data_IF_742521844058
#
_entry.id   IF_742521844058
#
_cell.length_a   1.000
_cell.length_b   1.000
_cell.length_c   1.000
_cell.angle_alpha   90.00
_cell.angle_beta   90.00
_cell.angle_gamma   90.00
#
_symmetry.space_group_name_H-M   'P 1'
#
loop_
_entity.id
_entity.type
_entity.pdbx_description
1 polymer ?
#
# COMPACT_ATOMS: atom_id res chain seq x y z
N UNK A 1 -27.80 76.27 62.05
CA UNK A 1 -28.29 76.90 63.89
C UNK A 1 -26.85 76.77 64.53
N UNK A 2 -26.28 77.92 64.95
CA UNK A 2 -25.54 78.01 65.72
C UNK A 2 -24.17 77.50 65.68
N UNK A 3 -23.05 77.91 65.65
CA UNK A 3 -22.14 79.36 65.62
C UNK A 3 -21.05 78.98 67.52
N UNK A 4 -19.52 79.50 66.78
CA UNK A 4 -18.99 80.05 67.32
C UNK A 4 -17.75 78.69 68.21
N UNK A 5 -16.63 78.69 68.11
CA UNK A 5 -15.26 79.44 67.79
C UNK A 5 -14.83 79.63 69.36
N UNK A 6 -13.86 78.97 70.29
CA UNK A 6 -13.05 79.85 70.64
C UNK A 6 -11.53 79.63 70.97
N UNK A 7 -10.76 80.47 70.70
CA UNK A 7 -8.96 79.99 70.98
C UNK A 7 -8.12 79.72 72.57
N UNK A 8 -6.91 79.00 71.92
CA UNK A 8 -6.27 78.66 73.06
C UNK A 8 -4.95 78.82 72.02
N UNK A 9 -3.90 79.77 72.52
CA UNK A 9 -2.65 80.36 72.00
C UNK A 9 -1.23 79.36 72.65
N UNK A 10 -0.04 79.57 72.36
CA UNK A 10 1.10 79.93 72.83
C UNK A 10 2.14 77.80 72.20
N UNK A 11 2.92 77.73 72.06
CA UNK A 11 3.75 78.62 71.60
C UNK A 11 5.16 78.38 70.98
N UNK A 12 6.03 78.76 70.15
CA UNK A 12 6.90 78.94 69.32
C UNK A 12 8.34 77.89 69.31
N UNK A 13 8.77 77.92 67.63
CA UNK A 13 9.95 76.94 67.50
C UNK A 13 10.48 75.66 67.12
N UNK A 14 10.33 75.13 66.31
CA UNK A 14 11.34 74.47 65.80
C UNK A 14 11.53 74.06 63.61
N UNK A 15 12.31 74.85 63.18
CA UNK A 15 12.55 74.69 61.92
C UNK A 15 13.49 73.22 62.35
N UNK A 16 13.24 72.56 61.40
CA UNK A 16 14.42 71.54 60.94
C UNK A 16 14.24 70.44 59.65
N UNK A 17 14.30 71.03 58.75
CA UNK A 17 15.19 70.13 57.69
C UNK A 17 14.08 68.80 57.22
N UNK A 18 13.28 68.95 55.84
CA UNK A 18 13.01 68.12 54.61
C UNK A 18 14.34 66.82 55.00
N UNK A 19 13.74 65.18 55.40
CA UNK A 19 14.54 64.22 54.76
C UNK A 19 14.91 64.16 53.36
N UNK A 20 16.18 64.25 52.71
CA UNK A 20 16.54 64.36 51.60
C UNK A 20 16.70 62.61 51.64
N UNK A 21 15.33 61.74 51.79
CA UNK A 21 15.16 60.02 51.37
C UNK A 21 14.86 59.53 49.80
N UNK A 22 15.30 60.40 49.13
CA UNK A 22 15.13 60.01 47.83
C UNK A 22 16.15 59.40 46.76
N UNK A 23 17.54 59.66 47.21
CA UNK A 23 18.75 58.75 46.49
C UNK A 23 18.84 57.30 46.75
N UNK A 24 18.67 57.03 48.35
CA UNK A 24 18.79 55.78 48.72
C UNK A 24 18.14 54.65 48.51
N UNK A 25 16.48 54.94 48.33
CA UNK A 25 15.33 53.29 48.07
C UNK A 25 15.26 53.73 46.55
N UNK A 26 15.58 54.68 45.59
CA UNK A 26 16.22 54.92 44.24
C UNK A 26 17.55 53.42 44.14
N UNK A 27 18.57 53.46 44.93
CA UNK A 27 19.67 52.67 45.00
C UNK A 27 19.55 51.46 45.25
N UNK A 28 18.56 51.15 46.43
CA UNK A 28 18.00 49.99 46.98
C UNK A 28 17.33 49.39 45.29
N UNK A 29 16.38 49.68 44.31
CA UNK A 29 15.47 49.14 43.85
C UNK A 29 16.22 49.12 42.73
N UNK A 30 17.04 49.82 42.21
CA UNK A 30 18.44 50.00 41.18
C UNK A 30 19.56 48.59 41.41
N UNK A 31 20.09 48.23 42.70
CA UNK A 31 20.62 46.90 43.43
C UNK A 31 19.62 46.00 43.31
N UNK A 32 18.29 45.45 43.42
CA UNK A 32 17.35 44.58 43.67
C UNK A 32 17.71 44.25 41.44
N UNK A 33 16.96 45.26 41.14
CA UNK A 33 16.58 44.98 39.52
C UNK A 33 18.13 44.70 38.71
N UNK A 34 19.34 45.39 39.32
CA UNK A 34 20.35 44.41 38.80
C UNK A 34 20.52 42.91 39.13
N UNK A 35 20.24 42.46 40.29
CA UNK A 35 20.30 40.94 40.76
C UNK A 35 19.47 40.37 39.74
N UNK A 36 18.02 40.89 39.74
CA UNK A 36 16.77 39.77 39.42
C UNK A 36 17.28 39.75 37.36
N UNK A 37 18.55 40.96 37.01
CA UNK A 37 18.52 41.18 35.51
C UNK A 37 19.36 40.07 35.46
N UNK A 38 20.78 39.67 36.36
CA UNK A 38 21.99 39.25 36.10
C UNK A 38 21.57 37.40 36.39
N UNK A 39 20.10 37.18 36.95
CA UNK A 39 19.92 35.92 37.66
C UNK A 39 19.33 35.21 36.20
N UNK A 40 18.25 36.66 35.20
CA UNK A 40 17.60 36.28 34.25
C UNK A 40 18.49 35.83 32.93
N UNK A 41 19.87 36.61 33.15
CA UNK A 41 20.68 36.24 32.08
C UNK A 41 21.60 34.79 32.24
N UNK A 42 21.58 34.05 33.13
CA UNK A 42 22.24 32.85 33.70
C UNK A 42 21.63 32.16 33.95
N UNK A 43 19.79 32.09 34.32
CA UNK A 43 19.05 30.97 33.61
C UNK A 43 19.00 31.21 31.90
N UNK A 44 18.81 32.05 31.41
CA UNK A 44 18.67 32.60 30.26
C UNK A 44 19.71 31.53 29.26
N UNK A 45 21.16 31.47 29.73
CA UNK A 45 22.83 30.98 29.89
C UNK A 45 22.43 29.40 29.67
N UNK A 46 21.95 28.64 30.84
CA UNK A 46 21.83 27.52 31.47
C UNK A 46 20.63 26.73 30.45
N UNK A 47 19.33 27.45 30.21
CA UNK A 47 18.88 27.38 28.90
C UNK A 47 18.89 27.12 27.68
N UNK A 48 20.10 27.93 27.29
CA UNK A 48 20.60 27.61 26.23
C UNK A 48 21.44 26.65 26.31
N UNK A 49 22.02 26.13 27.05
CA UNK A 49 23.24 25.20 27.27
C UNK A 49 22.65 24.35 27.60
N UNK A 50 21.32 23.89 27.74
CA UNK A 50 20.26 22.20 28.23
C UNK A 50 19.34 22.34 26.58
N UNK A 51 19.14 23.17 25.78
CA UNK A 51 18.69 23.44 24.61
C UNK A 51 19.53 22.60 24.03
N UNK A 52 21.19 22.97 23.62
CA UNK A 52 22.11 22.48 23.25
C UNK A 52 22.43 21.24 23.16
N UNK A 53 22.42 21.12 24.29
CA UNK A 53 23.07 19.54 24.48
C UNK A 53 22.01 18.43 24.00
N UNK A 54 20.41 19.03 24.69
CA UNK A 54 19.22 18.41 23.71
C UNK A 54 19.37 18.14 22.30
N UNK A 55 19.53 18.98 21.66
CA UNK A 55 19.46 18.94 20.33
C UNK A 55 20.65 17.88 19.56
N UNK A 56 22.10 17.69 20.57
CA UNK A 56 23.38 16.91 20.13
C UNK A 56 22.66 15.10 20.68
N UNK A 57 21.64 14.67 21.71
CA UNK A 57 21.10 14.00 22.23
C UNK A 57 20.86 12.55 20.90
N UNK A 58 21.56 11.62 21.53
CA UNK A 58 20.82 10.43 20.40
C UNK A 58 18.92 10.61 20.09
N UNK A 59 18.25 11.13 21.12
CA UNK A 59 17.26 11.44 20.99
C UNK A 59 16.58 12.16 19.59
N UNK A 60 17.34 13.35 19.32
CA UNK A 60 17.25 14.10 18.27
C UNK A 60 17.76 13.66 17.25
N UNK A 61 18.97 12.86 17.25
CA UNK A 61 19.36 12.22 15.79
C UNK A 61 18.37 10.95 15.51
N UNK A 62 17.94 10.72 16.15
CA UNK A 62 16.16 9.30 16.08
C UNK A 62 14.94 10.49 15.87
N UNK A 63 14.85 11.72 16.08
CA UNK A 63 13.92 12.43 15.58
C UNK A 63 13.91 13.15 14.21
N UNK A 64 15.12 13.12 14.07
CA UNK A 64 15.37 13.67 12.57
C UNK A 64 14.93 12.35 12.27
N UNK A 65 15.81 11.26 11.53
CA UNK A 65 15.46 10.37 11.17
C UNK A 65 14.35 9.57 10.42
N UNK A 66 13.16 9.79 11.51
CA UNK A 66 12.05 9.49 11.27
C UNK A 66 11.65 10.04 10.13
N UNK A 67 11.03 11.56 10.08
CA UNK A 67 10.98 11.90 8.70
C UNK A 67 11.27 11.63 7.57
N UNK A 68 12.81 11.66 7.35
CA UNK A 68 13.73 11.41 6.45
C UNK A 68 13.35 9.74 5.91
N UNK A 69 12.85 9.06 7.00
CA UNK A 69 13.16 7.66 6.56
C UNK A 69 11.36 7.39 6.23
N UNK A 70 10.51 8.18 6.90
CA UNK A 70 9.33 8.10 6.28
C UNK A 70 9.17 8.93 4.73
N UNK A 71 9.59 9.49 4.71
CA UNK A 71 9.77 10.20 3.34
C UNK A 71 10.33 9.28 2.28
N UNK A 72 11.44 8.85 2.69
CA UNK A 72 12.01 7.83 1.66
C UNK A 72 11.25 6.60 1.39
N UNK A 73 10.24 6.14 2.48
CA UNK A 73 9.50 5.09 1.93
C UNK A 73 8.39 5.39 1.28
N UNK A 74 7.82 6.28 1.55
CA UNK A 74 6.55 7.57 0.59
C UNK A 74 7.30 7.19 -0.77
N UNK A 75 8.12 7.62 -1.17
CA UNK A 75 8.95 8.13 -2.54
C UNK A 75 8.94 6.37 -3.30
N UNK A 76 9.65 5.85 -2.85
CA UNK A 76 9.74 3.98 -2.82
C UNK A 76 8.33 3.85 -3.18
N UNK A 77 7.63 3.52 -2.69
CA UNK A 77 6.00 3.11 -2.62
C UNK A 77 5.30 4.19 -4.08
N UNK A 78 5.90 5.45 -3.94
CA UNK A 78 5.19 5.75 -5.38
C UNK A 78 6.16 4.97 -6.78
N UNK A 79 7.20 4.93 -6.58
CA UNK A 79 8.59 4.24 -7.50
C UNK A 79 7.75 2.78 -7.73
N UNK A 80 7.44 2.16 -6.22
CA UNK A 80 6.70 1.13 -6.78
C UNK A 80 5.76 0.20 -7.49
N UNK A 81 4.71 1.17 -7.14
CA UNK A 81 3.78 1.45 -7.81
C UNK A 81 3.91 1.75 -8.97
N UNK A 82 4.67 3.19 -9.68
CA UNK A 82 4.19 3.04 -11.43
C UNK A 82 5.20 1.96 -12.14
N UNK A 83 6.36 1.24 -11.26
CA UNK A 83 6.63 -0.01 -12.12
C UNK A 83 5.79 -1.03 -12.03
N UNK A 84 4.72 -1.23 -11.16
CA UNK A 84 3.78 -2.06 -10.86
C UNK A 84 2.39 -1.68 -12.00
N UNK A 85 2.24 -0.69 -12.04
CA UNK A 85 1.65 -0.13 -13.22
C UNK A 85 1.55 -0.66 -14.65
N UNK A 86 3.14 -0.36 -14.56
CA UNK A 86 3.65 -0.36 -16.15
C UNK A 86 3.80 -2.28 -16.39
N UNK A 87 3.57 -2.70 -15.27
CA UNK A 87 3.99 -4.03 -15.62
C UNK A 87 2.08 -4.16 -15.82
N UNK A 88 1.24 -4.27 -15.06
CA UNK A 88 -0.43 -4.23 -15.64
C UNK A 88 -0.86 -3.68 -16.55
N UNK A 89 -0.37 -2.57 -17.16
CA UNK A 89 -0.56 -1.88 -18.22
C UNK A 89 -0.48 -3.02 -19.34
N UNK A 90 0.92 -3.71 -19.43
CA UNK A 90 1.27 -4.48 -20.10
C UNK A 90 0.65 -5.77 -20.53
N UNK A 91 0.40 -6.34 -19.21
CA UNK A 91 -0.55 -7.68 -19.56
C UNK A 91 -2.18 -7.25 -19.59
N UNK A 92 -2.23 -6.35 -19.51
CA UNK A 92 -3.71 -5.32 -19.63
C UNK A 92 -3.95 -5.36 -21.22
N UNK A 93 -2.81 -4.64 -21.78
CA UNK A 93 -2.96 -4.58 -23.01
C UNK A 93 -2.60 -5.58 -23.91
N UNK A 94 -2.05 -6.44 -23.46
CA UNK A 94 -1.80 -8.19 -24.06
C UNK A 94 -2.89 -8.80 -24.23
N UNK A 95 -3.66 -8.81 -22.65
CA UNK A 95 -5.34 -9.40 -22.70
C UNK A 95 -6.59 -8.57 -23.55
N UNK A 96 -5.95 -7.69 -23.88
CA UNK A 96 -7.16 -6.92 -24.62
C UNK A 96 -6.59 -6.33 -26.11
N UNK A 97 -5.50 -7.49 -26.39
CA UNK A 97 -5.25 -7.44 -28.14
C UNK A 97 -6.36 -8.58 -28.63
N UNK A 98 -6.48 -8.11 -29.80
CA UNK A 98 -7.23 -9.09 -30.64
C UNK A 98 -6.49 -10.74 -30.56
N UNK A 99 -7.05 -11.56 -30.75
CA UNK A 99 -6.83 -13.15 -30.39
C UNK A 99 -6.05 -13.20 -31.85
N UNK A 100 -5.19 -13.83 -31.96
CA UNK A 100 -4.01 -14.17 -32.57
C UNK A 100 -4.32 -15.94 -32.98
N UNK A 101 -4.27 -16.77 -34.22
CA UNK A 101 -3.64 -17.60 -34.00
C UNK A 101 -3.41 -18.61 -33.67
N UNK A 102 -2.93 -19.76 -32.95
CA UNK A 102 -1.99 -20.48 -32.05
C UNK A 102 -1.13 -20.66 -33.42
N UNK A 103 0.14 -20.79 -33.89
CA UNK A 103 1.01 -21.77 -34.78
C UNK A 103 1.46 -22.88 -34.29
N UNK A 104 1.50 -23.59 -35.21
CA UNK A 104 1.48 -25.16 -35.06
C UNK A 104 2.39 -25.83 -34.25
N UNK A 105 3.77 -24.95 -34.06
CA UNK A 105 4.64 -25.45 -33.11
C UNK A 105 4.84 -24.22 -32.08
N UNK A 106 4.90 -24.38 -30.79
CA UNK A 106 4.41 -23.71 -30.08
C UNK A 106 6.46 -23.60 -29.26
N UNK A 107 7.09 -22.57 -29.03
CA UNK A 107 8.48 -22.69 -28.35
C UNK A 107 8.12 -22.27 -26.73
N UNK A 108 9.10 -22.51 -25.99
CA UNK A 108 8.84 -21.85 -24.50
C UNK A 108 8.91 -20.57 -24.41
N UNK A 109 10.55 -19.89 -25.31
CA UNK A 109 10.52 -18.24 -25.77
C UNK A 109 8.91 -17.51 -26.28
N UNK A 110 8.68 -18.50 -26.97
CA UNK A 110 7.15 -17.52 -27.45
C UNK A 110 5.97 -17.53 -26.16
N UNK A 111 5.74 -18.64 -25.81
CA UNK A 111 5.31 -18.96 -24.49
C UNK A 111 5.53 -17.82 -23.67
N UNK A 112 6.58 -17.76 -23.42
CA UNK A 112 7.29 -17.03 -22.22
C UNK A 112 6.88 -15.10 -22.52
N UNK A 113 7.34 -14.57 -24.10
CA UNK A 113 7.05 -13.61 -24.61
C UNK A 113 5.34 -13.16 -24.87
N UNK A 114 4.59 -14.10 -25.18
CA UNK A 114 3.02 -14.04 -24.85
C UNK A 114 2.26 -14.47 -23.66
N UNK A 115 2.84 -14.35 -23.21
CA UNK A 115 2.10 -14.85 -21.60
C UNK A 115 0.67 -13.97 -21.76
N UNK A 116 -0.09 -14.54 -21.40
CA UNK A 116 -1.23 -13.64 -21.29
C UNK A 116 -2.24 -12.80 -22.36
N UNK A 117 -1.09 -12.93 -23.34
CA UNK A 117 -2.02 -12.86 -25.02
C UNK A 117 -3.19 -13.76 -25.13
N UNK A 118 -4.24 -13.22 -25.77
CA UNK A 118 -5.27 -13.98 -26.44
C UNK A 118 -4.68 -14.30 -27.71
N UNK A 119 -5.16 -15.76 -27.72
CA UNK A 119 -4.75 -16.65 -28.59
C UNK A 119 -6.41 -17.62 -29.07
N UNK A 120 -6.95 -17.49 -30.48
CA UNK A 120 -7.42 -18.61 -30.99
C UNK A 120 -6.98 -19.69 -31.34
N UNK A 121 -7.39 -21.23 -31.49
CA UNK A 121 -7.50 -22.59 -31.24
C UNK A 121 -8.87 -23.30 -31.87
N UNK A 122 -8.49 -24.01 -33.19
CA UNK A 122 -9.61 -24.68 -33.57
C UNK A 122 -9.11 -26.42 -33.52
N UNK A 123 -9.87 -27.24 -33.10
CA UNK A 123 -9.98 -28.20 -32.71
C UNK A 123 -10.91 -29.22 -31.89
N UNK A 124 -10.84 -30.69 -31.84
CA UNK A 124 -11.83 -31.26 -31.23
C UNK A 124 -11.12 -32.13 -30.03
N UNK A 125 -11.91 -31.70 -28.72
CA UNK A 125 -11.49 -32.06 -27.23
C UNK A 125 -11.48 -33.99 -27.32
N UNK A 126 -10.06 -34.11 -26.98
CA UNK A 126 -9.98 -35.41 -26.42
C UNK A 126 -10.54 -35.74 -25.24
N UNK A 127 -11.82 -35.99 -24.84
CA UNK A 127 -12.61 -36.31 -23.68
C UNK A 127 -12.07 -37.82 -22.93
N UNK A 128 -11.44 -38.38 -24.04
CA UNK A 128 -10.73 -39.77 -23.03
C UNK A 128 -9.47 -39.32 -22.68
N UNK A 129 -8.78 -38.55 -23.02
CA UNK A 129 -7.35 -37.93 -22.13
C UNK A 129 -7.87 -36.74 -20.81
N UNK A 130 -8.97 -36.69 -20.62
CA UNK A 130 -9.22 -35.59 -19.78
C UNK A 130 -8.95 -35.80 -18.26
N UNK A 131 -8.43 -34.54 -17.79
CA UNK A 131 -7.66 -34.51 -16.66
C UNK A 131 -7.92 -33.69 -15.53
N UNK A 132 -8.44 -34.02 -14.46
CA UNK A 132 -9.36 -33.15 -13.00
C UNK A 132 -8.39 -32.82 -12.24
N UNK A 133 -7.63 -31.52 -12.16
CA UNK A 133 -6.55 -30.91 -11.14
C UNK A 133 -7.23 -30.60 -9.91
N UNK A 134 -7.07 -30.76 -8.56
CA UNK A 134 -7.70 -31.02 -7.71
C UNK A 134 -6.83 -31.21 -6.37
N UNK A 135 -7.86 -31.09 -4.97
CA UNK A 135 -8.76 -29.96 -4.86
C UNK A 135 -8.88 -28.66 -5.26
N UNK A 136 -9.41 -27.73 -5.71
CA UNK A 136 -9.40 -26.41 -6.01
C UNK A 136 -10.43 -25.90 -5.68
N UNK A 137 -11.12 -24.71 -4.70
CA UNK A 137 -12.14 -24.29 -4.48
C UNK A 137 -12.64 -22.84 -5.06
N UNK A 138 -13.67 -22.54 -5.52
CA UNK A 138 -13.96 -21.31 -6.36
C UNK A 138 -15.08 -20.72 -5.51
N UNK A 139 -15.46 -19.90 -5.27
CA UNK A 139 -16.25 -19.27 -4.26
C UNK A 139 -16.96 -20.34 -3.53
N UNK A 140 -16.03 -20.43 -2.38
CA UNK A 140 -16.00 -21.38 -0.85
C UNK A 140 -16.75 -22.98 -1.64
N UNK A 141 -16.95 -23.39 -2.28
CA UNK A 141 -17.39 -24.42 -2.94
C UNK A 141 -15.96 -25.33 -3.87
N UNK A 142 -15.94 -26.59 -3.10
CA UNK A 142 -14.87 -27.38 -3.58
C UNK A 142 -15.37 -27.96 -5.23
N UNK A 143 -13.81 -27.93 -5.29
CA UNK A 143 -14.60 -28.47 -7.16
C UNK A 143 -12.77 -29.04 -8.02
N UNK A 144 -12.85 -28.89 -9.23
CA UNK A 144 -11.90 -29.45 -9.91
C UNK A 144 -11.20 -28.52 -10.87
N UNK A 145 -10.54 -28.36 -11.50
CA UNK A 145 -9.60 -27.80 -12.67
C UNK A 145 -10.10 -28.34 -14.15
N UNK A 146 -10.36 -28.64 -14.90
CA UNK A 146 -10.90 -29.29 -16.01
C UNK A 146 -9.88 -28.72 -16.91
N UNK A 147 -9.08 -29.96 -17.38
CA UNK A 147 -7.52 -30.25 -18.20
C UNK A 147 -8.19 -31.09 -19.05
N UNK A 148 -8.42 -30.39 -20.39
CA UNK A 148 -8.60 -31.57 -21.90
C UNK A 148 -7.39 -30.92 -23.11
N UNK A 149 -7.16 -31.72 -23.68
CA UNK A 149 -6.07 -31.55 -24.70
C UNK A 149 -7.23 -31.68 -26.24
N UNK A 150 -6.85 -30.57 -26.79
CA UNK A 150 -7.51 -30.38 -27.97
C UNK A 150 -6.78 -30.97 -28.99
N UNK A 151 -7.35 -31.72 -29.93
CA UNK A 151 -6.15 -32.60 -30.91
C UNK A 151 -6.97 -31.59 -32.65
N UNK A 152 -6.03 -30.52 -32.71
CA UNK A 152 -5.96 -29.80 -33.87
C UNK A 152 -6.27 -30.50 -34.93
N UNK A 153 -6.53 -29.79 -36.45
CA UNK A 153 -6.51 -30.40 -37.42
C UNK A 153 -5.20 -30.91 -38.28
N UNK A 154 -4.20 -30.86 -37.50
CA UNK A 154 -3.12 -31.30 -38.17
C UNK A 154 -2.15 -32.16 -37.37
N UNK A 155 -3.01 -32.96 -36.85
CA UNK A 155 -2.62 -34.25 -35.60
C UNK A 155 -2.39 -33.51 -34.14
N UNK A 156 -1.64 -32.03 -34.28
CA UNK A 156 -1.20 -31.99 -33.07
C UNK A 156 -2.06 -31.37 -32.11
N UNK A 157 -1.33 -31.98 -30.63
CA UNK A 157 -2.29 -31.52 -29.47
C UNK A 157 -1.89 -30.41 -28.70
N UNK A 158 -2.79 -29.83 -28.06
CA UNK A 158 -2.20 -28.48 -27.02
C UNK A 158 -3.61 -28.56 -25.63
N UNK A 159 -2.65 -28.60 -24.54
CA UNK A 159 -3.43 -28.52 -23.31
C UNK A 159 -4.75 -27.08 -23.31
N UNK A 160 -6.25 -27.66 -22.89
CA UNK A 160 -6.57 -26.51 -22.49
C UNK A 160 -6.92 -26.62 -21.42
N UNK A 161 -6.58 -25.77 -20.52
CA UNK A 161 -7.17 -25.55 -19.05
C UNK A 161 -8.93 -25.18 -19.27
N UNK A 162 -9.91 -25.79 -19.50
CA UNK A 162 -11.10 -25.50 -19.36
C UNK A 162 -11.65 -24.67 -18.51
N UNK A 163 -11.15 -25.00 -17.08
CA UNK A 163 -11.66 -23.57 -16.53
C UNK A 163 -12.17 -24.77 -14.83
N UNK A 164 -12.81 -23.91 -14.11
CA UNK A 164 -13.40 -24.63 -13.26
C UNK A 164 -14.64 -25.21 -13.15
N UNK A 165 -14.93 -26.44 -12.40
CA UNK A 165 -16.28 -27.61 -12.22
C UNK A 165 -16.12 -27.91 -10.50
N UNK A 166 -18.01 -28.01 -10.41
CA UNK A 166 -18.22 -28.18 -8.83
C UNK A 166 -18.11 -29.49 -8.68
N UNK A 167 -17.05 -30.10 -7.34
CA UNK A 167 -16.98 -31.30 -7.19
C UNK A 167 -18.03 -32.59 -7.66
N UNK A 168 -19.52 -32.36 -7.58
CA UNK A 168 -20.32 -33.13 -7.74
C UNK A 168 -20.37 -33.51 -9.32
N UNK A 169 -19.81 -32.60 -10.32
CA UNK A 169 -19.47 -32.44 -11.74
C UNK A 169 -18.64 -33.41 -12.50
N UNK A 170 -17.79 -34.06 -11.31
CA UNK A 170 -16.29 -34.67 -11.89
C UNK A 170 -16.96 -35.66 -12.68
N UNK A 171 -17.89 -36.16 -12.18
CA UNK A 171 -17.94 -37.44 -13.55
C UNK A 171 -18.56 -36.85 -14.82
N UNK A 172 -17.90 -37.37 -15.77
CA UNK A 172 -18.20 -36.56 -17.10
C UNK A 172 -19.37 -37.22 -17.58
N UNK A 173 -20.19 -37.85 -17.24
CA UNK A 173 -21.96 -38.40 -17.41
C UNK A 173 -22.54 -37.37 -17.08
N UNK A 174 -22.18 -37.06 -15.66
CA UNK A 174 -23.00 -35.68 -15.12
C UNK A 174 -23.48 -34.32 -16.22
N UNK A 175 -22.62 -34.37 -16.74
CA UNK A 175 -22.43 -33.09 -18.08
C UNK A 175 -22.11 -33.28 -18.86
N UNK A 176 -23.01 -33.65 -19.89
CA UNK A 176 -22.56 -34.09 -21.20
C UNK A 176 -22.85 -32.58 -22.40
N UNK A 177 -22.88 -31.81 -21.98
CA UNK A 177 -23.21 -30.94 -22.77
C UNK A 177 -21.32 -30.22 -22.67
N UNK A 178 -20.85 -30.30 -21.65
CA UNK A 178 -19.37 -30.47 -21.71
C UNK A 178 -18.47 -31.24 -22.24
N UNK A 179 -18.71 -32.28 -22.73
CA UNK A 179 -18.54 -33.50 -23.51
C UNK A 179 -18.95 -33.62 -24.82
N UNK A 180 -18.98 -32.77 -25.66
CA UNK A 180 -19.28 -32.58 -26.97
C UNK A 180 -18.02 -32.97 -27.75
N UNK A 181 -18.40 -33.66 -28.64
CA UNK A 181 -17.42 -34.10 -29.79
C UNK A 181 -16.88 -33.59 -30.93
N UNK A 182 -17.76 -32.51 -31.03
CA UNK A 182 -17.56 -31.28 -32.26
C UNK A 182 -16.86 -30.42 -32.35
N UNK A 183 -16.09 -29.97 -33.48
CA UNK A 183 -15.03 -28.99 -33.98
C UNK A 183 -15.18 -27.81 -33.09
N UNK A 184 -14.61 -27.38 -32.32
CA UNK A 184 -14.79 -26.19 -31.71
C UNK A 184 -13.78 -25.17 -32.06
N UNK A 185 -14.03 -23.84 -31.48
CA UNK A 185 -13.30 -22.65 -31.64
C UNK A 185 -13.15 -22.32 -29.94
N UNK A 186 -11.49 -22.44 -29.86
CA UNK A 186 -11.38 -21.66 -28.35
C UNK A 186 -10.62 -20.70 -28.37
N UNK A 187 -11.08 -19.60 -27.86
CA UNK A 187 -10.35 -18.36 -27.60
C UNK A 187 -9.56 -18.61 -25.72
N UNK A 188 -8.19 -18.66 -26.08
CA UNK A 188 -7.77 -18.70 -24.63
C UNK A 188 -6.55 -17.90 -24.36
N UNK A 189 -6.22 -17.41 -23.60
CA UNK A 189 -4.55 -17.08 -22.69
C UNK A 189 -3.92 -18.14 -23.02
N UNK A 190 -2.46 -17.66 -23.32
CA UNK A 190 -1.33 -18.13 -23.46
C UNK A 190 -0.67 -17.91 -21.95
N UNK A 191 -0.22 -19.18 -21.20
CA UNK A 191 -0.11 -19.06 -19.92
C UNK A 191 1.14 -19.72 -19.49
N UNK A 192 1.95 -19.08 -18.91
CA UNK A 192 3.71 -20.20 -18.82
C UNK A 192 3.27 -21.24 -18.01
N UNK A 193 3.51 -22.90 -17.60
CA UNK A 193 3.63 -23.71 -16.65
C UNK A 193 3.64 -23.04 -14.84
N UNK A 194 2.59 -22.98 -14.72
CA UNK A 194 3.00 -22.67 -13.00
C UNK A 194 3.99 -23.91 -12.42
N UNK A 195 5.56 -23.87 -12.19
CA UNK A 195 6.47 -24.80 -12.35
C UNK A 195 6.02 -25.71 -10.75
N UNK A 196 6.84 -27.04 -10.40
CA UNK A 196 6.89 -28.18 -9.83
C UNK A 196 6.80 -27.22 -8.33
N UNK A 197 6.13 -27.28 -7.43
CA UNK A 197 5.38 -26.82 -5.79
C UNK A 197 5.82 -28.09 -5.48
N UNK A 198 7.12 -27.70 -4.68
CA UNK A 198 7.86 -28.96 -3.72
C UNK A 198 6.61 -29.32 -2.35
N UNK A 199 5.75 -28.61 -2.14
CA UNK A 199 5.04 -28.32 -0.81
C UNK A 199 3.69 -29.33 -1.55
N UNK A 200 3.27 -29.57 -2.73
CA UNK A 200 2.29 -30.46 -3.07
C UNK A 200 2.49 -31.78 -3.63
N UNK A 201 1.73 -32.60 -3.31
CA UNK A 201 1.88 -33.83 -3.69
C UNK A 201 2.12 -34.31 -5.03
N UNK A 202 2.78 -35.37 -5.92
CA UNK A 202 3.14 -35.76 -6.83
C UNK A 202 1.95 -36.12 -7.51
N UNK A 203 1.66 -36.17 -8.95
CA UNK A 203 0.01 -36.28 -9.95
C UNK A 203 0.58 -37.23 -9.80
N UNK A 204 -0.40 -38.74 -9.89
CA UNK A 204 0.02 -39.87 -10.64
C UNK A 204 -0.93 -39.86 -12.04
N UNK A 205 -0.44 -39.93 -13.39
CA UNK A 205 -1.35 -40.10 -14.38
C UNK A 205 -1.79 -41.70 -14.52
N UNK A 206 -1.45 -42.06 -14.32
CA UNK A 206 -1.58 -44.16 -14.71
C UNK A 206 -3.22 -43.83 -13.68
N UNK A 207 -3.33 -43.11 -12.64
CA UNK A 207 -5.12 -43.32 -11.77
C UNK A 207 -5.42 -42.25 -11.92
N UNK A 208 -5.07 -41.26 -12.98
CA UNK A 208 -5.85 -39.72 -13.31
C UNK A 208 -5.69 -38.87 -12.18
N UNK A 209 -4.97 -38.47 -11.51
CA UNK A 209 -5.15 -38.08 -9.88
C UNK A 209 -4.19 -36.67 -10.13
N UNK A 210 -4.59 -35.79 -10.56
CA UNK A 210 -3.82 -34.70 -10.65
C UNK A 210 -4.19 -33.65 -9.80
N UNK A 211 -3.19 -33.40 -8.56
CA UNK A 211 -2.49 -32.21 -7.99
C UNK A 211 -1.93 -30.85 -8.54
N UNK A 212 -1.46 -30.99 -8.72
CA UNK A 212 -0.29 -29.95 -9.83
C UNK A 212 -1.09 -29.45 -11.48
N UNK A 213 -1.04 -28.50 -11.85
CA UNK A 213 -0.63 -27.98 -13.47
C UNK A 213 0.92 -28.71 -14.37
N UNK A 214 1.30 -29.73 -13.63
CA UNK A 214 2.64 -29.82 -14.06
C UNK A 214 2.31 -30.17 -15.40
N UNK A 215 2.80 -29.05 -16.77
CA UNK A 215 2.95 -28.98 -18.27
C UNK A 215 3.58 -30.46 -18.70
N UNK A 216 4.89 -29.91 -18.44
CA UNK A 216 5.65 -30.99 -18.77
C UNK A 216 5.32 -33.07 -18.63
N UNK A 217 4.14 -33.00 -17.80
CA UNK A 217 3.82 -34.95 -16.97
C UNK A 217 2.79 -34.78 -17.91
N UNK A 218 1.44 -33.75 -18.11
CA UNK A 218 0.37 -33.82 -18.98
C UNK A 218 0.66 -33.55 -20.01
N UNK A 219 2.25 -32.86 -20.84
CA UNK A 219 1.95 -33.41 -22.35
C UNK A 219 2.57 -34.89 -22.29
N UNK A 220 3.84 -34.87 -21.44
CA UNK A 220 4.29 -36.45 -21.98
C UNK A 220 2.79 -37.97 -21.57
N UNK A 221 2.15 -37.55 -21.29
CA UNK A 221 0.94 -38.52 -20.90
C UNK A 221 -0.02 -38.43 -22.07
N UNK A 222 -0.28 -37.27 -21.76
CA UNK A 222 -1.32 -36.65 -23.54
C UNK A 222 -0.65 -37.21 -24.79
N UNK A 223 0.38 -36.96 -25.36
CA UNK A 223 1.29 -36.89 -26.35
C UNK A 223 0.79 -35.34 -26.89
N UNK A 224 0.87 -34.10 -25.81
CA UNK A 224 0.09 -32.92 -26.28
C UNK A 224 1.97 -31.81 -26.24
N UNK A 225 1.64 -30.45 -26.98
CA UNK A 225 2.71 -29.99 -26.85
C UNK A 225 2.85 -29.04 -25.32
N UNK A 226 3.91 -28.89 -25.13
CA UNK A 226 4.45 -27.88 -23.37
C UNK A 226 3.66 -26.82 -23.64
N UNK A 227 2.69 -26.71 -23.72
CA UNK A 227 1.73 -25.24 -24.14
C UNK A 227 0.23 -25.34 -22.92
N UNK A 228 -0.11 -24.82 -21.92
CA UNK A 228 -0.88 -24.04 -21.62
C UNK A 228 -1.91 -23.29 -21.81
N UNK A 229 -3.07 -23.49 -22.57
CA UNK A 229 -3.90 -22.05 -22.93
C UNK A 229 -5.28 -22.01 -21.80
N UNK A 230 -5.31 -21.08 -21.46
CA UNK A 230 -6.57 -21.05 -20.17
C UNK A 230 -7.76 -20.10 -20.92
N UNK A 231 -8.69 -21.33 -21.00
CA UNK A 231 -10.01 -21.03 -21.47
C UNK A 231 -10.59 -19.50 -21.56
N UNK A 232 -10.69 -18.89 -22.00
CA UNK A 232 -11.89 -17.76 -21.68
C UNK A 232 -13.16 -17.59 -21.28
N UNK A 233 -13.83 -17.52 -20.46
CA UNK A 233 -15.60 -17.76 -20.26
C UNK A 233 -16.05 -16.30 -21.28
N UNK A 234 -17.22 -16.63 -21.64
CA UNK A 234 -18.33 -15.39 -22.20
C UNK A 234 -18.14 -14.41 -21.15
N UNK A 235 -18.12 -13.43 -22.35
CA UNK A 235 -18.10 -12.07 -21.58
C UNK A 235 -19.42 -11.34 -21.31
N UNK A 236 -20.30 -12.77 -21.04
CA UNK A 236 -21.46 -12.45 -20.50
C UNK A 236 -22.13 -13.04 -19.10
N UNK A 237 -22.03 -12.38 -18.36
CA UNK A 237 -22.50 -13.39 -17.00
C UNK A 237 -23.29 -13.90 -17.22
N UNK A 238 -24.28 -13.47 -17.30
CA UNK A 238 -25.62 -14.72 -17.57
C UNK A 238 -25.08 -16.16 -18.49
N UNK A 239 -24.69 -15.91 -19.40
CA UNK A 239 -23.76 -16.82 -19.98
C UNK A 239 -23.16 -17.29 -18.87
N UNK A 240 -22.26 -16.97 -18.46
CA UNK A 240 -21.15 -17.94 -17.82
C UNK A 240 -21.58 -18.93 -16.80
N UNK A 241 -22.74 -17.95 -16.42
CA UNK A 241 -23.80 -18.62 -14.92
C UNK A 241 -24.83 -20.05 -15.71
N UNK A 242 -24.92 -19.94 -17.06
CA UNK A 242 -25.68 -20.93 -17.70
C UNK A 242 -24.66 -22.08 -18.20
N UNK A 243 -23.38 -21.48 -18.21
CA UNK A 243 -22.79 -22.79 -18.69
C UNK A 243 -22.32 -23.50 -17.07
N UNK A 244 -21.82 -22.62 -16.09
CA UNK A 244 -21.87 -23.34 -14.48
C UNK A 244 -22.73 -24.42 -14.39
N UNK A 245 -24.21 -24.18 -14.50
CA UNK A 245 -25.64 -24.39 -14.32
C UNK A 245 -25.30 -25.57 -15.21
N UNK A 246 -24.99 -26.10 -16.31
CA UNK A 246 -24.97 -27.01 -17.50
C UNK A 246 -23.57 -27.82 -16.90
N UNK A 247 -22.99 -27.71 -16.04
CA UNK A 247 -21.54 -28.10 -16.02
C UNK A 247 -20.38 -28.28 -16.77
N UNK A 248 -20.55 -27.29 -17.87
CA UNK A 248 -19.73 -26.42 -18.39
C UNK A 248 -18.54 -25.90 -17.68
N UNK A 249 -17.27 -26.07 -17.85
CA UNK A 249 -16.29 -25.68 -17.00
C UNK A 249 -16.02 -24.19 -17.34
N UNK A 250 -15.97 -23.79 -16.12
CA UNK A 250 -15.83 -22.14 -15.55
C UNK A 250 -14.45 -21.87 -15.93
N UNK A 251 -14.08 -21.11 -17.15
CA UNK A 251 -13.13 -20.68 -17.90
C UNK A 251 -12.70 -19.61 -16.90
N UNK A 252 -11.57 -18.90 -17.33
CA UNK A 252 -10.81 -17.49 -16.70
C UNK A 252 -11.44 -16.61 -17.25
N UNK A 253 -12.01 -15.62 -16.27
CA UNK A 253 -13.04 -14.00 -16.48
C UNK A 253 -11.84 -12.93 -17.60
N UNK A 254 -12.15 -12.69 -18.53
CA UNK A 254 -11.59 -11.77 -19.67
C UNK A 254 -11.38 -10.59 -18.89
N UNK A 255 -11.22 -10.07 -17.71
CA UNK A 255 -10.78 -8.96 -17.24
C UNK A 255 -10.34 -9.27 -15.44
N UNK A 256 -9.32 -8.72 -15.36
CA UNK A 256 -8.54 -9.56 -14.20
C UNK A 256 -8.63 -7.80 -12.96
N UNK A 257 -9.12 -7.86 -12.27
CA UNK A 257 -9.36 -6.69 -11.05
C UNK A 257 -8.43 -6.92 -9.93
N UNK A 258 -7.00 -5.69 -10.83
CA UNK A 258 -6.04 -6.33 -9.60
C UNK A 258 -6.00 -4.93 -8.51
N UNK A 259 -6.12 -5.49 -7.00
CA UNK A 259 -6.48 -4.65 -6.17
C UNK A 259 -5.29 -3.42 -5.88
N UNK A 260 -5.88 -2.42 -6.20
CA UNK A 260 -4.10 -1.29 -5.18
C UNK A 260 -4.61 -0.74 -4.43
N UNK A 261 -3.90 -0.99 -3.55
CA UNK A 261 -3.81 -0.66 -1.81
C UNK A 261 -2.16 0.51 -1.82
N UNK A 262 -1.50 0.76 -2.61
CA UNK A 262 -0.16 1.83 -2.87
C UNK A 262 -0.91 3.27 -2.30
N UNK A 263 -2.06 3.72 -3.10
CA UNK A 263 -2.25 5.10 -2.40
C UNK A 263 -2.40 5.02 -0.66
N UNK A 264 -3.16 4.41 -0.13
CA UNK A 264 -3.63 4.35 1.14
C UNK A 264 -2.05 4.47 1.61
N UNK A 265 -1.21 3.73 1.40
CA UNK A 265 0.47 3.33 2.13
C UNK A 265 1.27 4.77 1.93
N UNK A 266 1.41 5.48 0.86
CA UNK A 266 1.58 6.54 -0.20
C UNK A 266 1.15 7.62 1.38
N UNK A 267 -0.46 7.76 1.25
CA UNK A 267 -0.70 8.52 2.10
C UNK A 267 -0.18 8.49 3.38
N UNK A 268 0.01 7.21 4.02
CA UNK A 268 0.55 6.92 5.32
C UNK A 268 2.12 7.43 5.30
N UNK A 269 2.55 7.43 4.97
CA UNK A 269 4.16 7.48 4.85
C UNK A 269 4.57 9.21 4.82
N UNK A 270 4.03 9.71 3.83
CA UNK A 270 4.06 11.43 4.04
C UNK A 270 3.23 11.88 4.88
N UNK A 271 1.81 11.57 5.40
CA UNK A 271 1.50 12.11 6.60
C UNK A 271 2.58 12.02 7.82
N UNK A 272 2.63 10.83 7.70
CA UNK A 272 4.02 10.57 9.00
C UNK A 272 5.31 11.04 9.09
N UNK A 273 5.61 11.56 7.74
CA UNK A 273 6.53 12.68 7.34
C UNK A 273 6.23 13.49 8.10
N UNK A 274 5.40 14.12 7.00
CA UNK A 274 4.84 15.77 7.50
C UNK A 274 4.23 15.53 9.22
N UNK A 275 4.01 15.09 9.69
CA UNK A 275 3.59 15.26 11.03
C UNK A 275 4.84 15.25 11.83
N UNK A 276 5.99 13.82 11.64
CA UNK A 276 7.34 14.09 12.46
C UNK A 276 8.53 15.28 12.12
N UNK A 277 7.83 15.71 10.96
CA UNK A 277 8.42 17.10 10.37
C UNK A 277 8.25 18.05 11.06
N UNK A 278 6.97 18.27 11.51
CA UNK A 278 5.96 19.75 12.00
C UNK A 278 6.78 19.27 13.50
N UNK A 279 7.02 18.35 14.40
CA UNK A 279 7.16 18.24 15.29
C UNK A 279 8.56 18.13 15.67
N UNK A 280 9.18 18.06 14.85
CA UNK A 280 10.81 18.42 14.45
C UNK A 280 11.36 19.59 14.76
N UNK A 281 10.47 20.79 13.98
CA UNK A 281 10.73 21.75 13.23
C UNK A 281 10.16 22.55 15.04
N UNK A 282 9.04 22.27 15.55
CA UNK A 282 8.36 23.07 16.82
C UNK A 282 10.03 22.78 17.68
N UNK A 283 10.65 21.28 17.85
CA UNK A 283 11.84 21.39 18.62
C UNK A 283 12.67 21.82 18.27
N UNK A 284 13.01 22.24 17.04
CA UNK A 284 14.12 22.76 16.52
C UNK A 284 13.68 24.14 16.79
N UNK A 285 13.03 25.24 17.21
CA UNK A 285 12.64 26.37 17.21
C UNK A 285 13.18 26.53 18.91
N UNK A 286 14.07 27.59 19.06
CA UNK A 286 14.10 27.99 20.56
C UNK A 286 13.16 28.75 21.13
N UNK A 287 13.04 28.48 22.19
CA UNK A 287 11.99 28.78 23.57
C UNK A 287 12.45 30.86 23.25
N UNK A 288 11.19 31.25 23.66
CA UNK A 288 11.66 32.50 23.35
C UNK A 288 11.71 33.18 24.92
N UNK A 289 13.29 33.53 24.91
CA UNK A 289 13.68 33.96 26.14
C UNK A 289 12.73 35.03 26.84
N UNK A 290 12.96 34.97 28.14
CA UNK A 290 12.12 35.90 29.33
C UNK A 290 12.23 37.14 28.76
N UNK A 291 13.59 37.61 28.64
CA UNK A 291 14.17 38.91 28.26
C UNK A 291 13.42 39.19 27.11
N UNK A 292 13.58 38.84 26.00
CA UNK A 292 13.29 39.00 24.52
C UNK A 292 11.46 38.97 24.56
N UNK A 293 10.66 38.42 25.29
CA UNK A 293 9.39 38.31 25.66
C UNK A 293 9.03 39.92 26.59
N UNK A 294 9.79 40.40 27.53
CA UNK A 294 9.86 41.40 28.54
C UNK A 294 10.30 42.61 27.43
N UNK A 295 10.87 42.67 26.77
CA UNK A 295 11.31 43.83 25.66
C UNK A 295 10.72 43.84 24.45
N UNK A 296 9.65 42.92 24.51
CA UNK A 296 8.42 43.31 23.34
C UNK A 296 7.02 43.98 24.29
N UNK A 297 7.00 43.57 25.51
CA UNK A 297 5.70 44.05 26.04
C UNK A 297 6.12 45.42 26.28
N UNK A 298 7.23 45.42 26.82
CA UNK A 298 7.90 46.88 27.04
C UNK A 298 7.84 47.64 26.16
N UNK A 299 8.34 47.76 24.25
CA UNK A 299 8.01 48.52 23.73
C UNK A 299 6.75 48.12 23.11
N UNK A 300 5.36 47.26 23.30
CA UNK A 300 4.05 47.33 23.12
C UNK A 300 3.57 48.85 24.52
N UNK A 301 3.92 48.45 25.46
CA UNK A 301 2.72 49.73 26.25
C UNK A 301 3.75 51.38 26.48
N UNK A 302 4.52 51.11 25.78
CA UNK A 302 5.37 52.70 25.28
C UNK A 302 5.32 53.03 24.13
N UNK A 303 4.07 52.50 23.31
CA UNK A 303 3.31 53.00 21.58
C UNK A 303 2.22 53.22 22.16
N UNK A 304 1.53 52.67 23.13
CA UNK A 304 0.47 53.29 24.00
C UNK A 304 -0.07 53.94 24.74
N UNK A 305 1.10 55.22 25.05
CA UNK A 305 1.11 56.79 26.14
C UNK A 305 1.83 57.25 24.91
#
# INVERSE_FOLDING_TARGET
>A
MLRRSVFGTLNSSRLLRLPTRCSTQKASVLGQTRTYAHKLEADESVSESEWKSQLYSWKSICLCAIPLIAFGLGTWQIQRLKWKMALLDDVNDRMHRRPVALPLRVTAEEINRNEYRRVIVYGVYDHANEMLVGPRSYESEPGFIVVTPLVREDGSRVLINRGWIKHELQDPKLRPESQSTEPVAVVAFVRRSPGKNSFMPESDPDSNHWFNLDLELMAKHTGSQEVLLEAIQPESAAAAILDARNGVPLGVPSLVDIKNNHLQYILTWYTMSAITGVMLYISLRKPQSAIAQIKRLRSRAGRDL
#
